data_IF_676933485503
#
_entry.id   IF_676933485503
#
_cell.length_a   1.000
_cell.length_b   1.000
_cell.length_c   1.000
_cell.angle_alpha   90.00
_cell.angle_beta   90.00
_cell.angle_gamma   90.00
#
_symmetry.space_group_name_H-M   'P 1'
#
loop_
_entity.id
_entity.type
_entity.pdbx_description
1 polymer ?
#
# COMPACT_ATOMS: atom_id res chain seq x y z
N UNK A 1 45.68 -25.35 46.29
CA UNK A 1 44.11 -26.10 45.81
C UNK A 1 43.83 -25.02 45.34
N UNK A 2 43.08 -24.94 44.19
CA UNK A 2 41.77 -23.95 43.99
C UNK A 2 41.12 -24.60 42.67
N UNK A 3 39.76 -25.19 43.60
CA UNK A 3 38.73 -25.60 42.54
C UNK A 3 38.02 -24.64 41.68
N UNK A 4 37.86 -24.28 40.45
CA UNK A 4 37.90 -24.31 39.20
C UNK A 4 36.06 -24.31 39.24
N UNK A 5 34.53 -23.85 40.01
CA UNK A 5 33.84 -24.68 39.66
C UNK A 5 32.88 -23.91 38.54
N UNK A 6 32.77 -24.70 37.59
CA UNK A 6 32.51 -24.34 36.52
C UNK A 6 30.60 -24.28 36.54
N UNK A 7 30.48 -23.47 36.42
CA UNK A 7 28.53 -23.02 36.60
C UNK A 7 27.71 -23.38 35.35
N UNK A 8 27.30 -24.38 34.68
CA UNK A 8 26.79 -24.40 33.50
C UNK A 8 25.35 -23.90 33.72
N UNK A 9 25.16 -22.66 33.04
CA UNK A 9 24.31 -21.73 32.47
C UNK A 9 23.35 -22.61 31.70
N UNK A 10 22.28 -23.11 32.05
CA UNK A 10 20.95 -23.48 31.09
C UNK A 10 20.62 -22.43 30.60
N UNK A 11 20.54 -21.69 29.48
CA UNK A 11 19.92 -20.80 28.76
C UNK A 11 18.40 -21.59 28.77
N UNK A 12 17.50 -20.93 29.66
CA UNK A 12 15.90 -21.53 29.08
C UNK A 12 15.36 -20.42 27.80
N UNK A 13 15.52 -21.19 26.96
CA UNK A 13 15.12 -20.31 26.11
C UNK A 13 13.51 -20.58 25.76
N UNK A 14 13.10 -19.18 26.24
CA UNK A 14 11.03 -18.95 26.41
C UNK A 14 10.59 -19.26 24.77
N UNK A 15 10.02 -20.58 24.45
CA UNK A 15 9.27 -20.63 23.42
C UNK A 15 7.76 -19.93 23.83
N UNK A 16 7.74 -19.34 22.89
CA UNK A 16 6.05 -18.19 23.25
C UNK A 16 5.36 -19.39 22.29
N UNK A 17 5.10 -20.43 23.36
CA UNK A 17 4.10 -21.36 22.98
C UNK A 17 2.75 -20.66 22.30
N UNK A 18 2.59 -20.18 21.29
CA UNK A 18 1.36 -19.58 20.99
C UNK A 18 0.09 -20.77 20.92
N UNK A 19 -1.25 -20.79 21.35
CA UNK A 19 -2.03 -21.20 21.72
C UNK A 19 -2.76 -21.64 20.54
N UNK A 20 -3.01 -22.56 19.56
CA UNK A 20 -3.89 -22.63 18.33
C UNK A 20 -5.17 -22.40 18.68
N UNK A 21 -5.22 -21.56 17.83
CA UNK A 21 -6.78 -20.93 17.64
C UNK A 21 -7.98 -21.93 16.78
N UNK A 22 -9.06 -22.11 17.22
CA UNK A 22 -10.04 -22.45 16.46
C UNK A 22 -10.95 -21.82 16.37
N UNK A 23 -11.31 -21.25 14.84
CA UNK A 23 -12.43 -20.74 14.43
C UNK A 23 -13.71 -21.67 14.30
N UNK A 24 -14.51 -21.35 14.55
CA UNK A 24 -15.78 -22.20 14.57
C UNK A 24 -16.54 -21.86 13.59
N UNK A 25 -16.50 -21.65 12.31
CA UNK A 25 -17.39 -20.78 11.31
C UNK A 25 -18.64 -21.15 11.25
N UNK A 26 -19.67 -20.34 10.92
CA UNK A 26 -21.10 -20.94 10.72
C UNK A 26 -20.71 -21.48 9.27
N UNK A 27 -20.61 -20.44 8.49
CA UNK A 27 -20.16 -20.32 6.76
C UNK A 27 -18.71 -19.82 6.73
N UNK A 28 -18.15 -20.25 5.35
CA UNK A 28 -16.65 -19.65 5.45
C UNK A 28 -17.37 -19.42 3.30
N UNK A 29 -16.23 -18.61 3.33
CA UNK A 29 -16.77 -18.03 1.34
C UNK A 29 -15.15 -18.49 0.91
N UNK A 30 -15.50 -19.75 0.43
CA UNK A 30 -14.35 -19.78 -0.64
C UNK A 30 -14.44 -19.03 -1.80
N UNK A 31 -13.32 -17.93 -2.31
CA UNK A 31 -13.27 -17.21 -2.92
C UNK A 31 -12.87 -17.72 -4.62
N UNK A 32 -11.94 -19.01 -4.26
CA UNK A 32 -12.05 -19.15 -5.53
C UNK A 32 -12.98 -20.49 -6.26
N UNK A 33 -13.37 -20.74 -5.28
CA UNK A 33 -14.69 -22.00 -6.29
C UNK A 33 -15.76 -20.95 -6.10
N UNK A 34 -15.88 -20.06 -5.63
CA UNK A 34 -17.29 -19.06 -5.41
C UNK A 34 -18.29 -19.50 -4.42
N UNK A 35 -17.97 -20.20 -3.65
CA UNK A 35 -18.78 -20.58 -2.51
C UNK A 35 -18.90 -20.66 -1.51
N UNK A 36 -20.05 -20.93 -0.62
CA UNK A 36 -20.37 -20.79 0.26
C UNK A 36 -20.10 -22.19 1.42
N UNK A 37 -19.16 -22.67 2.29
CA UNK A 37 -18.92 -23.75 3.24
C UNK A 37 -19.51 -23.55 4.39
N UNK A 38 -20.41 -24.47 4.74
CA UNK A 38 -21.00 -24.46 5.70
C UNK A 38 -20.03 -25.48 7.21
N UNK A 39 -20.65 -24.94 8.70
CA UNK A 39 -19.93 -25.51 9.43
C UNK A 39 -18.46 -26.17 9.24
N UNK A 40 -17.73 -25.28 9.40
CA UNK A 40 -16.56 -25.16 9.47
C UNK A 40 -15.71 -25.32 10.75
N UNK A 41 -14.44 -25.41 10.92
CA UNK A 41 -13.13 -25.36 11.47
C UNK A 41 -12.04 -24.66 10.63
N UNK A 42 -12.04 -23.13 11.20
CA UNK A 42 -10.81 -22.57 10.49
C UNK A 42 -9.44 -22.53 11.94
N UNK A 43 -7.96 -23.66 10.98
CA UNK A 43 -7.28 -23.71 12.51
C UNK A 43 -5.90 -22.61 12.06
N UNK A 44 -5.51 -21.81 13.43
CA UNK A 44 -5.17 -21.03 13.33
C UNK A 44 -3.71 -21.19 13.98
N UNK A 45 -2.69 -21.12 13.69
CA UNK A 45 -1.42 -21.43 14.33
C UNK A 45 -0.11 -20.55 14.11
N UNK A 46 0.08 -19.83 15.15
CA UNK A 46 1.61 -18.52 14.77
C UNK A 46 0.46 -17.39 13.58
N UNK A 47 -0.29 -17.42 13.64
CA UNK A 47 -0.49 -16.16 13.05
C UNK A 47 -1.50 -16.61 11.69
N UNK A 48 -0.93 -18.03 11.36
CA UNK A 48 -1.27 -18.75 9.49
C UNK A 48 -2.53 -19.81 9.94
N UNK A 49 -3.04 -19.60 9.11
CA UNK A 49 -4.33 -20.87 8.44
C UNK A 49 -3.61 -21.98 8.20
N UNK A 50 -3.80 -22.98 9.03
CA UNK A 50 -2.67 -24.37 8.77
C UNK A 50 -3.94 -25.40 8.08
N UNK A 51 -5.27 -24.97 8.59
CA UNK A 51 -6.36 -26.11 7.75
C UNK A 51 -8.00 -25.31 7.95
N UNK A 52 -9.13 -25.65 7.03
CA UNK A 52 -9.98 -25.37 7.03
C UNK A 52 -10.78 -26.78 7.16
N UNK A 53 -11.73 -27.19 7.90
CA UNK A 53 -11.80 -28.64 8.28
C UNK A 53 -13.54 -28.36 7.97
N UNK A 54 -14.23 -29.95 7.38
CA UNK A 54 -15.67 -30.20 7.83
C UNK A 54 -16.02 -30.08 9.67
N UNK A 55 -17.17 -29.67 10.28
CA UNK A 55 -17.72 -29.83 11.33
C UNK A 55 -16.70 -29.44 11.98
N UNK A 56 -16.81 -29.04 13.56
CA UNK A 56 -16.31 -27.93 14.36
C UNK A 56 -15.78 -28.94 15.66
N UNK A 57 -14.16 -29.14 15.17
CA UNK A 57 -13.53 -29.49 16.03
C UNK A 57 -12.89 -28.92 17.04
N UNK A 58 -12.50 -29.85 18.45
CA UNK A 58 -11.82 -29.99 19.31
C UNK A 58 -10.40 -30.03 19.24
N UNK A 59 -9.50 -29.14 20.22
CA UNK A 59 -7.97 -29.44 20.59
C UNK A 59 -7.84 -29.14 22.12
N UNK A 60 -7.62 -29.88 23.04
CA UNK A 60 -6.70 -29.80 24.05
C UNK A 60 -5.97 -28.46 23.99
N UNK A 61 -6.43 -27.47 25.04
CA UNK A 61 -5.76 -26.29 25.50
C UNK A 61 -5.71 -25.28 23.83
N UNK A 62 -6.20 -25.79 23.42
CA UNK A 62 -6.70 -24.39 21.94
C UNK A 62 -7.80 -23.54 22.46
N UNK A 63 -7.50 -22.09 22.09
CA UNK A 63 -8.70 -21.28 21.94
C UNK A 63 -9.48 -21.45 20.76
N UNK A 64 -11.13 -21.16 21.63
CA UNK A 64 -12.10 -21.00 20.15
C UNK A 64 -12.50 -20.45 20.22
N UNK A 65 -12.91 -19.30 19.09
CA UNK A 65 -13.30 -18.82 18.41
C UNK A 65 -14.81 -18.75 18.30
N UNK A 66 -16.16 -18.98 18.73
CA UNK A 66 -17.40 -19.34 18.54
C UNK A 66 -18.07 -18.44 17.08
N UNK A 67 -17.91 -18.52 16.25
CA UNK A 67 -18.73 -17.87 14.72
C UNK A 67 -19.40 -18.84 14.07
N UNK A 68 -20.34 -19.87 14.48
CA UNK A 68 -21.36 -20.53 13.71
C UNK A 68 -22.08 -20.05 13.66
N UNK A 69 -22.99 -18.70 13.94
CA UNK A 69 -23.85 -17.75 13.20
C UNK A 69 -23.37 -16.91 12.38
N UNK A 70 -21.77 -16.81 11.93
CA UNK A 70 -21.00 -15.71 11.16
C UNK A 70 -21.13 -16.76 9.61
N UNK A 71 -20.96 -15.08 8.97
CA UNK A 71 -19.51 -15.62 7.60
C UNK A 71 -18.41 -15.06 8.02
N UNK A 72 -17.79 -15.90 7.79
CA UNK A 72 -15.95 -16.20 7.99
C UNK A 72 -15.44 -15.26 6.53
N UNK A 73 -14.83 -14.47 6.19
CA UNK A 73 -14.26 -13.91 4.68
C UNK A 73 -13.03 -13.62 4.56
N UNK A 74 -12.40 -13.39 4.30
CA UNK A 74 -10.69 -13.03 3.95
C UNK A 74 -11.34 -11.44 4.29
N UNK A 75 -9.76 -11.09 5.44
CA UNK A 75 -9.76 -9.43 4.95
C UNK A 75 -9.57 -8.77 4.01
N UNK A 76 -10.39 -7.84 3.75
CA UNK A 76 -10.40 -7.19 2.25
C UNK A 76 -8.99 -6.37 1.95
N UNK A 77 -8.72 -5.71 0.86
CA UNK A 77 -7.53 -5.53 0.54
C UNK A 77 -7.93 -4.12 -0.45
N UNK A 78 -7.75 -3.28 0.02
CA UNK A 78 -8.07 -1.70 -1.04
C UNK A 78 -6.34 -1.29 -1.79
N UNK A 79 -6.51 -0.98 -2.55
CA UNK A 79 -5.17 -1.36 -3.60
C UNK A 79 -5.10 0.50 -3.99
N UNK A 80 -5.78 0.90 -3.82
CA UNK A 80 -5.41 2.61 -3.75
C UNK A 80 -6.02 3.15 -2.67
N UNK A 81 -5.34 3.73 -1.73
CA UNK A 81 -5.49 4.62 -0.54
C UNK A 81 -4.61 5.82 -0.63
N UNK A 82 -5.17 7.02 0.09
CA UNK A 82 -4.33 8.08 0.65
C UNK A 82 -4.42 7.82 1.85
N UNK A 83 -3.69 6.98 2.82
CA UNK A 83 -4.05 7.32 4.03
C UNK A 83 -3.80 8.49 4.91
N UNK A 84 -2.78 9.75 4.35
CA UNK A 84 -2.27 10.85 4.70
C UNK A 84 -2.90 12.24 4.88
N UNK A 85 -3.98 12.21 4.25
CA UNK A 85 -5.02 12.56 4.14
C UNK A 85 -6.65 12.44 3.55
N UNK A 86 -7.36 13.42 4.19
CA UNK A 86 -8.87 13.21 3.62
C UNK A 86 -9.09 14.67 3.28
N UNK A 87 -10.25 15.00 1.84
CA UNK A 87 -10.71 16.44 1.90
C UNK A 87 -12.21 16.62 2.84
N UNK A 88 -11.70 16.86 3.36
CA UNK A 88 -12.57 18.37 4.60
C UNK A 88 -12.61 19.85 4.04
N UNK A 89 -13.40 19.87 3.59
CA UNK A 89 -13.14 21.98 2.76
C UNK A 89 -13.90 22.38 4.40
N UNK A 90 -13.55 23.63 4.66
CA UNK A 90 -12.26 24.30 3.83
C UNK A 90 -11.07 24.11 5.05
N UNK A 91 -11.00 23.05 5.75
CA UNK A 91 -10.03 22.65 6.72
C UNK A 91 -8.74 22.32 5.72
N UNK A 92 -9.00 21.26 4.84
CA UNK A 92 -7.94 20.71 3.95
C UNK A 92 -6.81 21.56 3.26
N UNK A 93 -7.31 22.80 2.67
CA UNK A 93 -6.78 23.60 1.95
C UNK A 93 -5.97 24.56 2.75
N UNK A 94 -6.03 24.33 4.29
CA UNK A 94 -5.21 25.22 4.88
C UNK A 94 -3.66 24.72 5.73
N UNK A 95 -4.21 23.21 5.71
CA UNK A 95 -3.62 22.51 6.33
C UNK A 95 -2.30 21.66 5.85
N UNK A 96 -2.14 22.11 4.48
CA UNK A 96 -0.62 21.79 3.74
C UNK A 96 0.30 23.29 4.25
N UNK A 97 -0.26 24.24 4.60
CA UNK A 97 0.54 25.03 5.06
C UNK A 97 0.71 25.54 6.78
N UNK A 98 -0.04 24.30 7.30
CA UNK A 98 0.32 24.41 9.07
C UNK A 98 0.64 23.12 9.55
N UNK A 99 0.10 22.00 8.99
CA UNK A 99 0.08 20.88 9.35
C UNK A 99 2.07 20.31 9.22
N UNK A 100 2.66 19.60 9.76
CA UNK A 100 4.01 19.21 9.76
C UNK A 100 3.43 17.63 9.88
N UNK A 101 5.03 16.97 9.39
CA UNK A 101 4.90 15.67 9.65
C UNK A 101 4.42 14.70 10.90
N UNK A 102 4.60 15.17 11.86
CA UNK A 102 4.00 14.65 13.11
C UNK A 102 2.55 14.69 13.22
N UNK A 103 2.08 16.08 12.47
CA UNK A 103 0.18 16.40 12.74
C UNK A 103 -0.29 15.17 11.92
N UNK A 104 0.50 15.05 10.58
CA UNK A 104 -0.26 14.01 9.47
C UNK A 104 -0.16 12.37 10.37
N UNK A 105 1.18 12.36 10.63
CA UNK A 105 1.10 10.99 11.46
C UNK A 105 0.25 10.32 12.23
N UNK A 106 0.33 11.21 13.43
CA UNK A 106 -0.95 11.42 14.34
C UNK A 106 -1.89 11.03 13.70
N UNK A 107 -2.81 12.18 13.09
CA UNK A 107 -4.07 11.88 12.34
C UNK A 107 -4.12 10.86 11.13
N UNK A 108 -3.45 10.15 11.14
CA UNK A 108 -3.42 9.26 9.99
C UNK A 108 -3.73 7.43 10.80
N UNK A 109 -3.10 7.78 11.89
CA UNK A 109 -3.85 6.68 13.02
C UNK A 109 -5.42 6.33 13.08
N UNK A 110 -6.06 7.64 13.13
CA UNK A 110 -7.32 7.24 13.00
C UNK A 110 -7.85 7.18 11.28
N UNK A 111 -7.30 7.47 10.58
CA UNK A 111 -7.82 6.61 8.91
C UNK A 111 -7.36 5.15 9.30
N UNK A 112 -6.06 5.02 9.43
CA UNK A 112 -5.99 3.65 9.05
C UNK A 112 -6.45 2.87 10.21
N UNK A 113 -6.76 3.15 11.45
CA UNK A 113 -7.96 2.35 12.14
C UNK A 113 -9.29 2.07 11.67
N UNK A 114 -9.44 3.08 11.37
CA UNK A 114 -11.24 2.84 11.11
C UNK A 114 -11.32 2.41 9.55
N UNK A 115 -10.51 2.11 9.03
CA UNK A 115 -10.08 1.14 7.40
C UNK A 115 -10.06 -0.35 8.37
N UNK A 116 -9.27 -0.19 9.03
CA UNK A 116 -9.01 -1.88 9.72
C UNK A 116 -10.19 -2.26 10.25
N UNK A 117 -11.25 -1.16 11.14
CA UNK A 117 -12.57 -1.41 11.82
C UNK A 117 -13.44 -1.68 10.64
N UNK A 118 -13.48 -1.25 9.11
CA UNK A 118 -14.21 -1.51 8.11
C UNK A 118 -13.73 -2.90 7.52
N UNK A 119 -12.84 -3.89 8.13
CA UNK A 119 -12.75 -5.14 7.22
C UNK A 119 -11.80 -4.73 6.51
N UNK A 120 -10.78 -3.79 6.17
CA UNK A 120 -9.48 -4.16 5.46
C UNK A 120 -8.60 -4.08 6.21
N UNK A 121 -7.50 -5.40 5.51
CA UNK A 121 -6.39 -6.07 6.61
C UNK A 121 -5.22 -5.58 5.68
N UNK A 122 -5.61 -4.71 4.47
CA UNK A 122 -4.64 -4.51 3.96
C UNK A 122 -4.54 -3.44 2.83
N UNK A 123 -4.12 -2.49 2.80
CA UNK A 123 -4.15 -1.20 1.64
C UNK A 123 -2.45 -0.98 1.06
N UNK A 124 -2.77 -0.21 -0.21
CA UNK A 124 -1.58 0.02 -0.96
C UNK A 124 -1.93 1.67 -1.25
N UNK A 125 -1.03 2.34 -0.33
CA UNK A 125 -1.39 3.42 -0.35
C UNK A 125 -0.30 3.76 -1.45
N UNK A 126 -0.62 4.77 -2.84
CA UNK A 126 -0.68 5.10 -4.14
C UNK A 126 -0.26 6.33 -4.09
N UNK A 127 0.68 7.19 -2.74
CA UNK A 127 0.63 8.30 -3.14
C UNK A 127 0.72 9.23 -1.85
N UNK A 128 1.50 9.82 -0.95
CA UNK A 128 1.41 10.69 0.34
C UNK A 128 1.94 11.87 -0.49
N UNK A 129 1.55 13.23 0.08
CA UNK A 129 1.82 14.27 0.27
C UNK A 129 3.05 14.29 1.27
N UNK A 130 3.27 13.94 2.83
CA UNK A 130 4.26 13.59 3.00
C UNK A 130 5.15 12.33 3.34
N UNK A 131 5.63 12.16 2.63
CA UNK A 131 6.19 10.42 2.86
C UNK A 131 6.59 10.25 3.82
N UNK A 132 7.07 11.41 4.52
CA UNK A 132 8.05 10.51 5.97
C UNK A 132 6.71 10.36 7.24
N UNK A 133 5.47 10.87 6.98
CA UNK A 133 4.27 10.13 7.47
C UNK A 133 3.56 9.08 7.49
N UNK A 134 4.10 8.66 6.18
CA UNK A 134 3.25 7.33 5.47
C UNK A 134 4.06 6.45 6.01
N UNK A 135 5.14 6.53 5.93
CA UNK A 135 6.51 4.94 6.31
C UNK A 135 6.61 5.02 7.81
N UNK A 136 6.43 6.32 8.65
CA UNK A 136 6.16 6.11 10.11
C UNK A 136 4.68 5.51 10.49
N UNK A 137 3.89 5.60 10.14
CA UNK A 137 2.62 4.92 10.26
C UNK A 137 2.55 3.03 9.38
N UNK A 138 3.12 3.52 8.31
CA UNK A 138 3.20 1.60 7.88
C UNK A 138 4.27 1.02 8.84
N UNK A 139 5.35 1.80 9.30
CA UNK A 139 6.48 0.75 9.94
C UNK A 139 5.84 0.60 11.42
N UNK A 140 5.37 1.68 12.32
CA UNK A 140 4.65 1.31 13.66
C UNK A 140 3.64 0.44 13.15
N UNK A 141 2.70 0.08 11.99
CA UNK A 141 1.61 -0.76 12.08
C UNK A 141 2.46 -2.42 11.96
N UNK A 142 3.35 -2.35 11.22
CA UNK A 142 4.08 -3.17 10.72
C UNK A 142 4.95 -3.83 12.12
N UNK A 143 4.95 -3.23 12.72
CA UNK A 143 5.75 -3.52 14.46
C UNK A 143 4.70 -3.84 15.39
N UNK A 144 3.34 -3.73 15.19
CA UNK A 144 2.38 -3.75 15.85
C UNK A 144 2.07 -2.53 16.85
N UNK A 145 3.09 -1.44 17.12
CA UNK A 145 2.63 -0.25 17.75
C UNK A 145 1.10 0.49 17.44
N UNK A 146 0.90 0.55 16.35
CA UNK A 146 -0.50 1.15 15.70
C UNK A 146 -1.10 0.00 15.07
N UNK A 147 -2.27 0.26 15.57
CA UNK A 147 -3.41 -0.98 14.83
C UNK A 147 -3.55 -0.13 13.21
N UNK A 148 -4.32 -1.12 12.69
CA UNK A 148 -3.99 -0.77 11.55
C UNK A 148 -4.21 -1.46 10.17
N UNK A 149 -4.53 -1.42 9.27
CA UNK A 149 -4.15 -2.52 7.97
C UNK A 149 -2.37 -2.54 7.43
N UNK A 150 -1.90 -3.29 7.54
CA UNK A 150 -0.74 -3.45 6.33
C UNK A 150 -0.70 -2.85 5.33
N UNK A 151 0.02 -1.67 4.95
CA UNK A 151 0.48 -0.64 4.44
C UNK A 151 1.76 -1.58 3.02
N UNK A 152 0.96 -1.07 2.05
CA UNK A 152 2.30 -1.15 0.97
C UNK A 152 2.14 -0.37 0.51
N UNK A 153 3.61 1.36 0.65
CA UNK A 153 3.43 2.35 0.45
C UNK A 153 4.28 3.15 -1.06
N UNK A 154 3.71 3.69 -1.79
CA UNK A 154 4.63 3.97 -3.06
C UNK A 154 5.27 5.31 -2.47
N UNK A 155 4.61 5.97 -0.90
CA UNK A 155 5.67 7.63 -1.04
C UNK A 155 5.05 8.26 -1.49
N UNK A 156 5.92 9.06 -2.70
CA UNK A 156 5.79 10.00 -3.73
C UNK A 156 5.80 9.62 -4.83
N UNK A 157 4.60 9.76 -5.26
CA UNK A 157 4.29 9.33 -6.93
C UNK A 157 5.13 10.29 -7.93
N UNK A 158 5.33 9.69 -8.73
CA UNK A 158 6.03 10.14 -10.28
C UNK A 158 5.32 10.64 -11.13
N UNK A 159 5.29 11.85 -12.09
CA UNK A 159 4.96 12.58 -12.92
C UNK A 159 5.89 13.31 -13.75
N UNK A 160 5.17 13.65 -14.72
CA UNK A 160 6.10 15.16 -15.60
C UNK A 160 6.13 16.15 -15.46
N UNK A 161 7.03 16.89 -15.83
CA UNK A 161 6.40 18.59 -15.84
C UNK A 161 5.53 19.20 -15.83
N UNK A 162 4.54 19.66 -15.00
CA UNK A 162 3.26 19.89 -15.12
C UNK A 162 2.06 18.85 -14.93
N UNK A 163 2.89 17.73 -14.82
CA UNK A 163 1.84 16.69 -14.59
C UNK A 163 1.11 16.25 -13.11
N UNK A 164 0.37 15.73 -12.76
CA UNK A 164 -0.52 15.16 -11.81
C UNK A 164 -0.18 14.78 -10.53
N UNK A 165 1.14 14.74 -10.29
CA UNK A 165 2.14 14.51 -9.01
C UNK A 165 3.27 15.13 -9.64
N UNK A 166 3.19 16.54 -9.90
CA UNK A 166 4.09 17.53 -10.01
C UNK A 166 3.93 18.55 -8.97
N UNK A 167 4.48 18.51 -7.55
CA UNK A 167 4.15 19.13 -6.48
C UNK A 167 3.76 20.67 -6.86
N UNK A 168 4.69 21.40 -8.21
CA UNK A 168 4.61 22.86 -8.01
C UNK A 168 3.33 22.67 -9.47
N UNK A 169 2.82 21.87 -9.71
CA UNK A 169 1.33 22.01 -10.75
C UNK A 169 0.38 22.70 -10.17
N UNK A 170 -0.01 23.94 -10.80
CA UNK A 170 -1.20 25.30 -10.40
C UNK A 170 -0.61 25.91 -9.26
N UNK A 171 0.78 25.57 -8.97
CA UNK A 171 1.28 26.94 -8.22
C UNK A 171 1.34 28.07 -8.58
N UNK A 172 1.60 29.14 -8.01
CA UNK A 172 1.82 30.79 -8.61
C UNK A 172 3.40 30.87 -9.29
N UNK A 173 3.08 31.13 -10.01
CA UNK A 173 4.30 31.43 -10.85
C UNK A 173 5.91 31.97 -10.34
N UNK A 174 5.76 33.16 -8.90
CA UNK A 174 6.81 33.63 -8.13
C UNK A 174 7.31 31.98 -7.01
N UNK A 175 6.43 31.10 -7.10
CA UNK A 175 6.28 30.60 -5.75
C UNK A 175 6.57 28.97 -6.73
N UNK A 176 6.75 28.88 -7.82
CA UNK A 176 6.79 27.69 -8.63
C UNK A 176 8.46 27.40 -8.80
N UNK A 177 9.02 26.27 -8.06
CA UNK A 177 9.87 25.46 -8.77
C UNK A 177 10.14 24.94 -9.99
N UNK A 178 11.78 24.50 -9.99
CA UNK A 178 11.84 23.55 -11.34
C UNK A 178 12.45 21.92 -10.05
N UNK A 179 11.52 21.24 -9.88
CA UNK A 179 11.17 19.80 -9.55
C UNK A 179 12.15 18.70 -9.96
N UNK A 180 12.86 17.98 -9.49
CA UNK A 180 13.40 16.90 -10.33
C UNK A 180 12.80 15.82 -9.45
N UNK A 181 13.98 14.68 -9.77
CA UNK A 181 13.89 12.72 -9.76
C UNK A 181 13.41 12.78 -8.34
N UNK A 182 13.75 13.62 -7.11
CA UNK A 182 14.28 13.64 -6.01
C UNK A 182 12.15 13.77 -5.62
N UNK A 183 11.63 14.65 -6.22
CA UNK A 183 11.00 15.25 -5.91
C UNK A 183 9.22 14.83 -6.41
N UNK A 184 9.78 14.00 -7.40
CA UNK A 184 8.72 12.99 -8.64
C UNK A 184 8.31 13.46 -10.04
N UNK A 185 9.56 14.07 -10.10
CA UNK A 185 9.07 14.56 -11.43
C UNK A 185 10.63 14.28 -12.38
N UNK A 186 9.85 13.71 -13.19
CA UNK A 186 11.20 13.09 -14.71
C UNK A 186 10.54 13.63 -16.09
N UNK A 187 11.76 13.73 -16.63
CA UNK A 187 11.43 14.72 -18.38
C UNK A 187 12.32 13.27 -19.10
N UNK A 188 12.81 12.42 -18.84
CA UNK A 188 13.35 11.41 -19.49
C UNK A 188 13.77 10.26 -19.38
N UNK A 189 14.47 9.23 -19.63
CA UNK A 189 14.73 8.41 -19.12
C UNK A 189 16.05 8.30 -18.12
N UNK A 190 16.90 8.88 -18.14
CA UNK A 190 17.79 8.76 -17.09
C UNK A 190 17.19 9.25 -16.07
N UNK A 191 16.05 10.31 -16.07
CA UNK A 191 15.45 10.47 -14.70
C UNK A 191 14.67 9.55 -14.15
N UNK A 192 14.25 8.65 -14.87
CA UNK A 192 13.03 7.50 -14.72
C UNK A 192 13.89 6.53 -13.54
N UNK A 193 15.80 6.42 -14.10
CA UNK A 193 16.31 5.68 -13.00
C UNK A 193 16.59 6.34 -11.73
N UNK A 194 17.00 7.35 -11.86
CA UNK A 194 17.20 8.16 -10.81
C UNK A 194 15.93 8.33 -10.00
N UNK A 195 14.58 8.78 -10.15
CA UNK A 195 13.60 8.40 -9.72
C UNK A 195 13.09 7.24 -9.15
N UNK A 196 13.35 6.12 -9.79
CA UNK A 196 12.71 4.79 -9.05
C UNK A 196 14.38 4.89 -8.35
N UNK A 197 15.22 5.19 -8.32
CA UNK A 197 16.55 5.03 -7.41
C UNK A 197 16.27 5.44 -6.35
N UNK A 198 15.67 6.66 -6.08
CA UNK A 198 15.07 7.49 -4.94
C UNK A 198 14.17 7.10 -4.14
N UNK A 199 13.13 6.54 -4.96
CA UNK A 199 11.68 5.73 -4.24
C UNK A 199 12.58 4.46 -3.60
N UNK A 200 13.66 4.15 -4.10
CA UNK A 200 14.27 2.77 -3.41
C UNK A 200 14.96 3.06 -2.17
N UNK A 201 15.68 4.43 -2.21
CA UNK A 201 16.13 4.89 -1.07
C UNK A 201 15.47 5.58 0.13
N UNK A 202 13.90 5.77 -0.62
CA UNK A 202 13.11 6.28 0.62
C UNK A 202 12.61 5.32 0.84
N UNK A 203 12.69 4.28 0.87
CA UNK A 203 11.82 2.71 1.38
C UNK A 203 10.37 2.72 1.09
N UNK A 204 10.41 3.08 0.00
CA UNK A 204 8.80 2.86 -1.06
C UNK A 204 8.89 1.20 -1.62
N UNK A 205 7.59 0.82 -1.60
CA UNK A 205 7.28 -0.59 -1.37
C UNK A 205 6.59 -1.20 -3.05
N UNK A 206 6.30 -0.03 -3.50
CA UNK A 206 6.17 -0.13 -5.35
C UNK A 206 6.20 1.37 -5.68
N UNK A 207 6.12 1.58 -7.05
CA UNK A 207 6.73 2.39 -8.29
C UNK A 207 4.92 3.00 -8.51
N UNK A 208 4.49 4.33 -8.03
CA UNK A 208 3.40 5.16 -8.60
C UNK A 208 4.07 5.66 -9.63
N UNK A 209 3.19 5.85 -10.92
CA UNK A 209 2.83 6.67 -12.12
C UNK A 209 1.75 7.80 -11.90
N UNK A 210 1.87 8.66 -12.54
CA UNK A 210 0.71 9.61 -13.25
C UNK A 210 1.16 9.75 -14.64
N UNK A 211 0.25 9.00 -15.38
CA UNK A 211 0.73 8.34 -17.02
C UNK A 211 -0.58 9.50 -17.67
N UNK A 212 -1.39 10.10 -16.90
CA UNK A 212 -2.08 10.97 -17.68
C UNK A 212 -2.50 11.87 -16.61
N UNK A 213 -3.19 13.15 -17.14
CA UNK A 213 -3.83 14.24 -16.12
C UNK A 213 -4.48 13.92 -15.26
N UNK A 214 -4.21 14.35 -13.93
CA UNK A 214 -5.65 14.12 -12.87
C UNK A 214 -6.82 14.61 -12.91
N UNK A 215 -7.77 14.34 -12.30
CA UNK A 215 -9.13 14.74 -12.21
C UNK A 215 -9.08 16.39 -11.08
N UNK A 216 -8.59 15.33 -10.24
CA UNK A 216 -8.17 17.43 -8.92
C UNK A 216 -6.76 17.68 -9.62
N UNK A 217 -6.12 17.42 -10.33
CA UNK A 217 -4.94 18.39 -10.73
C UNK A 217 -5.45 19.56 -11.57
N UNK A 218 -4.65 20.56 -11.63
CA UNK A 218 -5.15 21.89 -12.73
C UNK A 218 -4.18 21.53 -14.00
N UNK A 219 -4.16 20.34 -14.32
CA UNK A 219 -3.45 20.13 -15.37
C UNK A 219 -4.17 20.66 -16.22
N UNK A 220 -4.09 20.78 -17.81
CA UNK A 220 -5.02 21.29 -18.99
C UNK A 220 -5.71 20.05 -18.90
N UNK A 221 -5.29 18.93 -19.12
CA UNK A 221 -6.03 17.82 -19.60
C UNK A 221 -6.22 16.97 -18.91
N UNK A 222 -7.05 15.82 -18.74
CA UNK A 222 -6.85 14.81 -17.59
C UNK A 222 -6.74 13.18 -18.27
N UNK A 223 -6.74 13.83 -19.96
CA UNK A 223 -6.78 12.79 -20.62
C UNK A 223 -5.66 12.55 -21.42
N UNK A 224 -4.79 13.72 -21.14
CA UNK A 224 -3.86 13.55 -22.61
C UNK A 224 -2.97 12.91 -21.97
N UNK A 225 -1.81 12.44 -22.41
CA UNK A 225 -0.93 11.00 -22.11
C UNK A 225 0.41 12.36 -21.38
N UNK A 226 1.10 11.96 -20.44
CA UNK A 226 2.26 12.36 -19.75
C UNK A 226 3.05 12.33 -20.15
N UNK A 227 3.47 10.65 -19.87
CA UNK A 227 4.57 9.66 -20.46
C UNK A 227 4.86 9.86 -21.98
N UNK A 228 6.50 9.63 -22.05
CA UNK A 228 6.56 9.03 -23.48
C UNK A 228 7.00 7.77 -23.63
N UNK A 229 7.21 6.81 -24.58
CA UNK A 229 7.44 4.96 -24.40
C UNK A 229 9.11 4.62 -23.64
N UNK A 230 9.40 5.81 -24.08
CA UNK A 230 11.01 5.61 -23.72
C UNK A 230 11.22 5.86 -22.46
N UNK A 231 10.19 6.92 -21.93
CA UNK A 231 10.27 6.69 -20.31
C UNK A 231 9.43 6.60 -19.52
N UNK A 232 8.26 5.28 -20.02
CA UNK A 232 8.13 4.30 -18.89
C UNK A 232 8.99 2.93 -19.05
N UNK A 233 9.04 2.56 -20.11
CA UNK A 233 9.95 1.42 -20.34
C UNK A 233 11.19 2.02 -19.42
N UNK A 234 11.64 2.93 -19.28
CA UNK A 234 13.31 3.09 -18.83
C UNK A 234 12.42 2.87 -16.82
N UNK A 235 11.48 3.25 -16.67
CA UNK A 235 10.84 3.14 -15.19
C UNK A 235 10.34 1.87 -15.27
N UNK A 236 9.94 0.81 -16.04
CA UNK A 236 9.78 -0.72 -15.48
C UNK A 236 11.03 -1.29 -15.59
N UNK A 237 12.39 -0.98 -15.85
CA UNK A 237 13.41 -1.45 -16.08
C UNK A 237 13.72 -1.08 -15.09
N UNK A 238 13.83 0.08 -14.36
CA UNK A 238 14.99 0.29 -13.36
C UNK A 238 13.54 -0.35 -12.09
N UNK A 239 12.40 -0.33 -12.27
CA UNK A 239 11.50 -0.74 -11.16
C UNK A 239 12.05 -2.49 -11.46
N UNK A 240 11.88 -2.92 -12.44
CA UNK A 240 12.39 -4.53 -12.51
C UNK A 240 13.84 -4.71 -11.67
N UNK A 241 14.65 -3.93 -11.64
CA UNK A 241 15.96 -4.15 -10.61
C UNK A 241 16.20 -3.95 -9.61
N UNK A 242 15.16 -3.46 -9.15
CA UNK A 242 14.63 -3.98 -7.79
C UNK A 242 14.05 -4.02 -7.16
N UNK A 243 13.36 -4.82 -7.71
CA UNK A 243 11.84 -5.96 -7.57
C UNK A 243 10.55 -5.44 -7.44
N UNK A 244 10.70 -4.04 -7.58
CA UNK A 244 9.16 -3.25 -7.58
C UNK A 244 7.79 -3.37 -8.63
N UNK A 245 6.81 -3.69 -7.84
CA UNK A 245 5.57 -3.30 -8.92
C UNK A 245 5.41 -1.71 -9.55
N UNK A 246 4.80 -1.98 -10.83
CA UNK A 246 4.71 -0.63 -11.11
C UNK A 246 3.03 -0.06 -11.23
N UNK A 247 2.42 0.92 -10.55
CA UNK A 247 1.11 1.21 -10.65
C UNK A 247 1.33 2.51 -11.31
N UNK A 248 0.19 2.52 -11.85
CA UNK A 248 -0.18 4.04 -13.04
C UNK A 248 -1.62 5.03 -12.82
N UNK A 249 -1.87 5.85 -12.40
CA UNK A 249 -2.99 6.58 -12.66
C UNK A 249 -3.26 6.79 -14.21
N UNK A 250 -4.25 6.45 -14.59
CA UNK A 250 -4.85 6.82 -16.12
C UNK A 250 -6.10 6.66 -15.91
N UNK A 251 -6.57 8.23 -16.95
CA UNK A 251 -7.99 7.84 -17.46
C UNK A 251 -7.68 8.21 -18.80
N UNK A 252 -6.98 8.54 -19.67
CA UNK A 252 -7.28 8.28 -20.84
C UNK A 252 -6.56 7.41 -21.89
N UNK A 253 -7.05 6.52 -22.59
CA UNK A 253 -6.68 5.58 -23.50
C UNK A 253 -5.15 5.49 -24.06
N UNK A 254 -4.72 6.58 -24.25
CA UNK A 254 -3.32 6.38 -24.99
C UNK A 254 -2.20 6.27 -23.77
N UNK A 255 -2.50 6.77 -22.43
CA UNK A 255 -1.35 7.00 -21.71
C UNK A 255 -1.77 5.57 -21.06
N UNK A 256 -3.09 5.00 -21.12
CA UNK A 256 -3.27 3.58 -20.62
C UNK A 256 -2.02 2.86 -21.32
N UNK A 257 -2.39 2.64 -22.74
CA UNK A 257 -1.78 1.57 -23.45
C UNK A 257 -0.04 1.22 -23.69
N UNK A 258 0.32 3.02 -23.66
CA UNK A 258 1.71 3.38 -23.29
C UNK A 258 2.31 2.19 -21.98
N UNK A 259 1.73 2.54 -20.89
CA UNK A 259 2.17 1.74 -19.99
C UNK A 259 1.93 0.57 -19.90
N UNK A 260 1.09 -0.11 -20.13
CA UNK A 260 0.53 -1.41 -20.34
C UNK A 260 1.82 -1.86 -21.24
N UNK A 261 2.03 -1.72 -22.10
CA UNK A 261 2.83 -1.84 -23.21
C UNK A 261 4.69 -2.50 -22.65
N UNK A 262 4.84 -1.18 -22.02
CA UNK A 262 5.87 -0.58 -20.97
C UNK A 262 6.50 -2.04 -19.89
N UNK A 263 5.18 -2.30 -19.65
CA UNK A 263 5.32 -3.45 -18.75
C UNK A 263 4.91 -3.08 -17.04
N UNK A 264 3.69 -2.17 -17.40
CA UNK A 264 3.28 -1.65 -15.73
C UNK A 264 2.38 -2.91 -15.23
N UNK A 265 2.33 -3.21 -13.61
CA UNK A 265 1.50 -4.36 -12.88
C UNK A 265 0.37 -4.11 -12.96
N UNK A 266 -0.08 -2.49 -12.78
CA UNK A 266 -1.78 -2.38 -12.23
C UNK A 266 -2.12 -0.30 -12.84
N UNK A 267 -2.82 -0.58 -13.43
CA UNK A 267 -3.90 0.76 -14.04
C UNK A 267 -5.00 1.17 -12.91
N UNK A 268 -4.74 1.70 -12.74
CA UNK A 268 -5.58 2.87 -11.82
C UNK A 268 -6.37 3.89 -12.42
N UNK A 269 -8.02 3.59 -11.79
CA UNK A 269 -9.27 4.30 -12.48
C UNK A 269 -9.79 3.63 -13.84
N UNK A 270 -8.50 3.62 -14.84
CA UNK A 270 -9.40 3.21 -15.95
C UNK A 270 -10.37 3.29 -16.52
N UNK A 271 -10.13 5.00 -16.93
CA UNK A 271 -11.73 5.76 -16.77
C UNK A 271 -12.18 5.55 -18.46
N UNK A 272 -11.31 5.70 -19.09
CA UNK A 272 -11.94 5.54 -20.63
C UNK A 272 -10.78 4.89 -21.39
N UNK A 273 -11.03 3.49 -20.55
CA UNK A 273 -10.37 1.81 -20.97
C UNK A 273 -11.10 1.67 -22.45
N UNK A 274 -10.55 1.33 -23.61
CA UNK A 274 -10.90 0.56 -24.96
C UNK A 274 -10.30 -0.77 -24.91
N UNK A 275 -10.72 -1.62 -25.91
CA UNK A 275 -10.50 -2.98 -25.73
C UNK A 275 -9.31 -3.43 -26.14
N UNK A 276 -8.53 -2.40 -26.44
CA UNK A 276 -6.93 -2.56 -26.82
C UNK A 276 -5.92 -2.30 -25.74
N UNK A 277 -6.71 -1.65 -24.30
CA UNK A 277 -5.93 -1.44 -22.96
C UNK A 277 -6.73 -2.35 -22.50
N UNK A 278 -7.60 -3.89 -22.17
CA UNK A 278 -7.79 -4.57 -21.15
C UNK A 278 -6.95 -5.63 -21.63
#
# INVERSE_FOLDING_TARGET
>A
MFRLLCTICTALTAHSVFATTLIHAGFVFDTKAGQVLTNRTITVDEGRIVSIEAGYSQALGAEIIDLKNAYVVPGFMDMHVHLDGELDPPASYSEEFLMNSADIALRSTVYARRTLDAGFTTVRDLGAGDIQAIFALRDAIAEGLVAGPRIFAAGKAMATTGGHADPTNGIKADLRGDPGPKDGVINGPDDAYKGVRQRYKDGSDVIKLTVTGGVLSLAKSGDNPQFTDDELEAVVAAAKDYGFVVAVHAHGALGMKRAIRAGVHSVEHGTFMDEEAM
#
